data_IF_096571961218
#
_entry.id   IF_096571961218
#
_cell.length_a   1.000
_cell.length_b   1.000
_cell.length_c   1.000
_cell.angle_alpha   90.00
_cell.angle_beta   90.00
_cell.angle_gamma   90.00
#
_symmetry.space_group_name_H-M   'P 1'
#
loop_
_entity.id
_entity.type
_entity.pdbx_description
1 polymer ?
#
# COMPACT_ATOMS: atom_id res chain seq x y z
N UNK A 1 -3.41 11.80 -25.15
CA UNK A 1 -3.24 9.85 -24.82
C UNK A 1 -3.28 8.86 -26.42
N UNK A 2 -2.10 8.74 -26.41
CA UNK A 2 -2.02 7.66 -27.67
C UNK A 2 -3.18 6.64 -28.01
N UNK A 3 -3.38 6.63 -29.15
CA UNK A 3 -4.41 5.44 -29.86
C UNK A 3 -4.26 3.82 -29.44
N UNK A 4 -2.83 3.44 -29.21
CA UNK A 4 -2.93 2.69 -28.57
C UNK A 4 -3.46 1.84 -26.82
N UNK A 5 -3.28 3.24 -25.90
CA UNK A 5 -3.53 3.23 -24.67
C UNK A 5 -5.36 2.58 -24.72
N UNK A 6 -5.68 3.47 -25.37
CA UNK A 6 -7.23 3.26 -25.30
C UNK A 6 -7.73 1.89 -26.28
N UNK A 7 -6.74 1.77 -27.00
CA UNK A 7 -7.30 0.07 -27.69
C UNK A 7 -7.08 -0.83 -26.67
N UNK A 8 -5.93 -0.91 -25.80
CA UNK A 8 -5.40 -2.19 -24.92
C UNK A 8 -6.65 -1.60 -23.77
N UNK A 9 -6.69 -0.75 -23.82
CA UNK A 9 -7.79 -0.60 -21.98
C UNK A 9 -8.91 -1.12 -22.82
N UNK A 10 -9.70 -0.43 -24.08
CA UNK A 10 -11.11 -1.39 -24.56
C UNK A 10 -10.97 -2.86 -25.41
N UNK A 11 -9.82 -3.47 -25.30
CA UNK A 11 -9.32 -5.10 -25.24
C UNK A 11 -9.45 -5.52 -24.22
N UNK A 12 -9.22 -5.36 -22.73
CA UNK A 12 -9.28 -5.41 -22.17
C UNK A 12 -10.52 -5.88 -21.31
N UNK A 13 -11.79 -5.11 -21.47
CA UNK A 13 -13.12 -4.94 -21.16
C UNK A 13 -13.74 -5.71 -22.01
N UNK A 14 -13.94 -6.00 -23.47
CA UNK A 14 -13.92 -6.53 -24.28
C UNK A 14 -13.72 -8.78 -23.88
N UNK A 15 -12.16 -8.78 -23.47
CA UNK A 15 -12.39 -10.08 -22.91
C UNK A 15 -12.93 -10.67 -21.87
N UNK A 16 -13.13 -9.21 -20.73
CA UNK A 16 -13.64 -9.63 -19.50
C UNK A 16 -15.04 -9.76 -19.91
N UNK A 17 -15.51 -9.27 -20.67
CA UNK A 17 -17.31 -9.34 -21.16
C UNK A 17 -17.66 -10.46 -21.56
N UNK A 18 -16.58 -10.69 -22.56
CA UNK A 18 -16.47 -12.10 -23.20
C UNK A 18 -16.51 -13.79 -22.38
N UNK A 19 -15.97 -13.33 -21.26
CA UNK A 19 -15.90 -14.43 -20.32
C UNK A 19 -16.50 -14.55 -19.31
N UNK A 20 -17.16 -13.03 -19.04
CA UNK A 20 -18.64 -12.95 -17.97
C UNK A 20 -19.60 -14.12 -19.30
N UNK A 21 -20.01 -13.38 -20.29
CA UNK A 21 -20.99 -14.04 -21.42
C UNK A 21 -20.77 -15.52 -21.42
N UNK A 22 -19.67 -15.98 -21.24
CA UNK A 22 -19.79 -17.57 -21.29
C UNK A 22 -20.05 -18.43 -19.94
N UNK A 23 -20.00 -17.84 -19.27
CA UNK A 23 -20.97 -18.64 -17.66
C UNK A 23 -19.60 -19.37 -17.06
N UNK A 24 -17.87 -19.78 -17.66
CA UNK A 24 -17.62 -21.38 -17.23
C UNK A 24 -16.81 -20.82 -16.17
N UNK A 25 -16.80 -19.21 -16.13
CA UNK A 25 -15.67 -19.05 -14.56
C UNK A 25 -16.43 -17.78 -13.47
N UNK A 26 -16.37 -17.60 -11.88
CA UNK A 26 -17.13 -16.67 -11.88
C UNK A 26 -15.75 -15.41 -12.12
N UNK A 27 -16.53 -14.62 -12.95
CA UNK A 27 -15.57 -13.29 -12.79
C UNK A 27 -15.48 -11.95 -12.36
N UNK A 28 -16.05 -12.09 -11.33
CA UNK A 28 -16.14 -10.94 -10.32
C UNK A 28 -17.73 -11.26 -8.76
N UNK A 29 -17.64 -10.82 -8.21
CA UNK A 29 -18.41 -10.21 -6.95
C UNK A 29 -19.42 -9.57 -7.21
N UNK A 30 -20.82 -10.08 -6.70
CA UNK A 30 -21.89 -9.18 -7.35
C UNK A 30 -23.11 -9.09 -5.70
N UNK A 31 -23.08 -8.45 -5.36
CA UNK A 31 -23.58 -8.23 -3.96
C UNK A 31 -25.02 -7.42 -3.94
N UNK A 32 -26.30 -8.04 -3.97
CA UNK A 32 -27.17 -7.59 -4.30
C UNK A 32 -27.48 -6.47 -2.85
N UNK A 33 -27.90 -5.03 -3.19
CA UNK A 33 -27.97 -4.01 -2.70
C UNK A 33 -29.62 -3.18 -3.05
N UNK A 34 -30.23 -3.17 -2.20
CA UNK A 34 -31.44 -2.79 -2.21
C UNK A 34 -31.75 -1.31 -2.39
N UNK A 35 -30.48 -0.77 -2.31
CA UNK A 35 -30.47 1.17 -2.22
C UNK A 35 -29.47 1.22 -3.13
N UNK A 36 -28.91 0.38 -3.81
CA UNK A 36 -27.94 0.49 -4.91
C UNK A 36 -28.13 2.34 -5.55
N UNK A 37 -29.32 2.52 -5.74
CA UNK A 37 -29.33 3.49 -7.14
C UNK A 37 -29.12 4.67 -5.68
N UNK A 38 -29.18 5.06 -4.64
CA UNK A 38 -28.59 5.97 -3.28
C UNK A 38 -27.20 6.18 -2.98
N UNK A 39 -26.45 5.29 -3.82
CA UNK A 39 -25.21 4.89 -3.58
C UNK A 39 -24.05 6.20 -3.56
N UNK A 40 -23.44 7.07 -3.20
CA UNK A 40 -22.79 8.13 -3.31
C UNK A 40 -21.60 7.65 -2.85
N UNK A 41 -20.44 8.37 -3.97
CA UNK A 41 -19.17 7.99 -3.58
C UNK A 41 -19.22 9.27 -2.19
N UNK A 42 -18.18 8.42 -0.92
CA UNK A 42 -18.15 9.37 0.13
C UNK A 42 -16.33 9.54 0.58
N UNK A 43 -16.01 10.64 0.57
CA UNK A 43 -14.77 10.67 1.69
C UNK A 43 -14.74 10.79 3.11
N UNK A 44 -13.69 11.48 3.60
CA UNK A 44 -14.09 11.26 5.03
C UNK A 44 -12.86 12.26 5.57
N UNK A 45 -14.07 13.44 5.58
CA UNK A 45 -13.61 15.23 5.69
C UNK A 45 -12.96 15.19 7.25
N UNK A 46 -13.86 14.18 8.28
CA UNK A 46 -13.27 14.24 9.34
C UNK A 46 -11.90 13.87 9.86
N UNK A 47 -11.61 13.28 8.51
CA UNK A 47 -9.89 13.16 9.13
C UNK A 47 -8.88 14.56 8.64
N UNK A 48 -9.37 15.27 7.97
CA UNK A 48 -8.68 16.83 8.28
C UNK A 48 -7.82 17.25 9.00
N UNK A 49 -8.58 17.00 10.40
CA UNK A 49 -7.20 17.25 11.42
C UNK A 49 -5.76 16.50 11.30
N UNK A 50 -6.62 15.67 11.31
CA UNK A 50 -4.96 14.23 11.10
C UNK A 50 -4.27 14.79 9.81
N UNK A 51 -4.76 14.68 8.88
CA UNK A 51 -4.15 15.28 7.42
C UNK A 51 -2.93 17.09 7.29
N UNK A 52 -3.62 17.72 8.56
CA UNK A 52 -3.19 19.44 9.07
C UNK A 52 -2.24 18.91 10.26
N UNK A 53 -2.06 18.15 10.74
CA UNK A 53 -1.73 17.62 11.61
C UNK A 53 0.38 16.96 11.38
N UNK A 54 -0.27 16.01 10.32
CA UNK A 54 0.59 15.61 9.79
C UNK A 54 1.49 16.45 8.65
N UNK A 55 0.94 17.73 8.21
CA UNK A 55 2.07 18.37 7.54
C UNK A 55 3.22 18.69 7.49
N UNK A 56 3.96 18.81 9.02
CA UNK A 56 5.01 18.57 9.35
C UNK A 56 6.04 18.00 8.69
N UNK A 57 5.37 16.51 9.09
CA UNK A 57 5.82 15.10 8.30
C UNK A 57 6.43 15.46 6.80
N UNK A 58 5.29 15.42 6.50
CA UNK A 58 4.76 15.95 4.65
C UNK A 58 5.98 17.02 4.20
N UNK A 59 6.48 17.81 4.92
CA UNK A 59 7.30 18.95 5.09
C UNK A 59 9.12 18.11 4.82
N UNK A 60 9.16 17.50 5.60
CA UNK A 60 10.18 16.81 5.91
C UNK A 60 10.42 15.72 4.97
N UNK A 61 9.51 14.81 4.49
CA UNK A 61 9.24 14.34 3.52
C UNK A 61 9.84 15.01 2.27
N UNK A 62 9.27 16.19 1.90
CA UNK A 62 9.54 16.63 0.43
C UNK A 62 10.92 17.39 0.47
N UNK A 63 11.22 17.74 1.93
CA UNK A 63 13.14 18.29 1.80
C UNK A 63 14.22 16.66 1.82
N UNK A 64 13.42 15.67 2.01
CA UNK A 64 14.34 14.79 2.12
C UNK A 64 14.11 14.01 0.78
N UNK A 65 13.02 14.34 -0.16
CA UNK A 65 12.84 14.13 -1.60
C UNK A 65 13.97 15.24 -2.87
N UNK A 66 14.03 16.62 -2.19
CA UNK A 66 14.83 17.28 -2.86
C UNK A 66 16.31 16.92 -3.15
N UNK A 67 16.68 16.25 -1.57
CA UNK A 67 18.09 15.37 -1.08
C UNK A 67 18.22 14.59 -2.30
N UNK A 68 16.92 13.83 -2.87
CA UNK A 68 18.09 12.89 -3.86
C UNK A 68 17.70 13.33 -5.34
N UNK A 69 17.46 14.89 -5.56
CA UNK A 69 17.26 15.62 -7.11
C UNK A 69 17.85 15.04 -7.91
N UNK A 70 19.52 14.84 -8.18
CA UNK A 70 20.44 14.02 -9.25
C UNK A 70 19.89 12.76 -9.05
N UNK A 71 19.29 12.00 -8.43
CA UNK A 71 19.43 10.50 -8.23
C UNK A 71 18.16 10.60 -9.74
N UNK A 72 16.78 11.25 -9.37
CA UNK A 72 15.99 11.71 -9.86
C UNK A 72 15.73 12.22 -11.29
N UNK A 73 16.62 12.89 -11.38
CA UNK A 73 16.94 13.48 -13.03
C UNK A 73 17.19 12.23 -13.91
N UNK A 74 17.93 10.60 -13.41
CA UNK A 74 18.79 9.79 -14.08
C UNK A 74 17.21 9.02 -13.90
N UNK A 75 15.86 8.91 -13.69
CA UNK A 75 15.19 8.32 -14.10
C UNK A 75 14.85 8.51 -15.92
N UNK A 76 14.47 7.08 -16.15
CA UNK A 76 13.97 7.23 -18.09
C UNK A 76 15.21 6.04 -18.58
N UNK A 77 15.74 5.43 -17.90
CA UNK A 77 16.17 4.30 -18.50
C UNK A 77 15.46 2.83 -19.12
N UNK A 78 16.06 2.05 -19.80
CA UNK A 78 15.19 0.63 -20.29
C UNK A 78 14.94 0.31 -19.21
N UNK A 79 13.72 -0.98 -19.19
CA UNK A 79 12.99 -1.44 -18.23
C UNK A 79 13.92 -2.53 -17.98
N UNK A 80 14.27 -2.60 -16.77
CA UNK A 80 13.75 -2.32 -15.66
C UNK A 80 13.69 -1.11 -14.63
N UNK A 81 14.46 -0.23 -15.47
CA UNK A 81 14.81 1.17 -14.21
C UNK A 81 13.31 1.77 -14.44
N UNK A 82 12.94 2.69 -13.09
CA UNK A 82 12.20 3.37 -12.86
C UNK A 82 12.18 5.14 -14.18
N UNK A 83 10.90 5.26 -13.99
CA UNK A 83 10.80 6.46 -14.95
C UNK A 83 9.16 7.00 -14.59
N UNK A 84 9.47 8.08 -14.75
CA UNK A 84 7.99 8.94 -14.31
C UNK A 84 6.73 8.95 -15.65
N UNK A 85 7.35 8.87 -16.55
CA UNK A 85 6.18 8.82 -18.18
C UNK A 85 5.44 7.12 -17.92
N UNK A 86 4.53 7.03 -16.35
CA UNK A 86 4.07 6.13 -16.51
C UNK A 86 2.85 6.34 -15.98
N UNK A 87 1.47 6.02 -15.80
CA UNK A 87 0.34 6.13 -14.76
C UNK A 87 0.07 5.14 -13.87
N UNK A 88 0.94 4.14 -13.14
CA UNK A 88 0.20 3.02 -12.36
C UNK A 88 1.14 3.45 -10.70
N UNK A 89 2.24 4.65 -11.19
CA UNK A 89 3.02 5.15 -9.78
C UNK A 89 3.24 6.51 -10.03
N UNK A 90 2.86 7.61 -10.37
CA UNK A 90 3.59 8.75 -10.76
C UNK A 90 3.88 9.54 -9.76
N UNK A 91 4.76 10.36 -9.95
CA UNK A 91 5.44 11.57 -9.14
C UNK A 91 5.42 11.24 -8.35
N UNK A 92 4.72 11.87 -7.49
CA UNK A 92 4.72 12.32 -5.49
C UNK A 92 4.50 10.79 -5.23
N UNK A 93 4.27 9.58 -5.80
CA UNK A 93 4.54 8.39 -5.23
C UNK A 93 5.63 7.95 -5.24
N UNK A 94 6.19 8.29 -6.60
CA UNK A 94 7.81 7.73 -7.01
C UNK A 94 8.64 8.08 -6.27
N UNK A 95 8.20 9.67 -6.18
CA UNK A 95 9.76 10.30 -5.12
C UNK A 95 9.58 9.66 -3.75
N UNK A 96 8.10 9.69 -3.04
CA UNK A 96 7.90 9.45 -1.30
C UNK A 96 8.57 8.04 -1.25
N UNK A 97 8.33 6.73 -2.24
CA UNK A 97 8.42 5.79 -1.93
C UNK A 97 10.37 5.65 -2.01
N UNK A 98 10.65 6.62 -3.18
CA UNK A 98 12.21 5.99 -3.12
C UNK A 98 13.14 7.22 -1.63
N UNK A 99 12.26 8.01 -1.58
CA UNK A 99 12.93 9.00 -0.55
C UNK A 99 13.20 8.16 1.46
N UNK A 100 11.60 7.52 1.42
CA UNK A 100 11.34 6.72 2.29
C UNK A 100 12.59 5.41 2.65
N UNK A 101 12.69 4.62 1.75
CA UNK A 101 13.45 3.83 1.07
C UNK A 101 15.01 4.29 1.77
N UNK A 102 15.55 5.00 0.78
CA UNK A 102 17.07 5.58 1.01
C UNK A 102 17.24 6.49 2.57
N UNK A 103 16.41 7.26 3.04
CA UNK A 103 16.27 7.49 4.56
C UNK A 103 15.97 6.79 5.38
N UNK A 104 14.95 5.73 5.29
CA UNK A 104 14.95 5.07 6.22
C UNK A 104 15.53 3.64 6.65
N UNK A 105 16.50 3.26 5.46
CA UNK A 105 17.14 2.07 5.03
C UNK A 105 16.63 0.92 5.33
N UNK A 106 15.40 0.48 5.22
CA UNK A 106 14.90 -0.53 5.92
C UNK A 106 15.64 -1.85 5.47
N UNK A 107 15.23 -2.85 6.92
CA UNK A 107 16.18 -4.11 6.67
C UNK A 107 15.38 -5.24 5.29
N UNK A 108 14.08 -4.85 5.33
CA UNK A 108 13.07 -5.88 5.08
C UNK A 108 11.63 -4.58 4.35
N UNK A 109 11.18 -5.29 3.08
CA UNK A 109 9.86 -4.60 2.57
C UNK A 109 9.54 -5.88 2.34
N UNK A 110 8.08 -6.01 2.32
CA UNK A 110 7.55 -6.87 1.86
C UNK A 110 6.27 -5.73 1.46
N UNK A 111 5.99 -6.60 -0.02
CA UNK A 111 5.80 -5.79 -1.10
C UNK A 111 4.43 -7.20 -1.26
N UNK A 112 2.87 -6.11 -1.52
CA UNK A 112 2.09 -7.11 -2.45
C UNK A 112 1.23 -6.72 -3.30
N UNK A 113 1.22 -7.05 -4.24
CA UNK A 113 1.43 -6.66 -5.65
C UNK A 113 2.25 -6.23 -6.31
N UNK A 114 3.10 -6.47 -7.12
CA UNK A 114 4.42 -5.83 -7.86
C UNK A 114 4.40 -5.19 -9.23
N UNK A 115 5.31 -3.51 -9.10
CA UNK A 115 5.06 -3.12 -10.56
C UNK A 115 5.69 -2.08 -10.39
N UNK A 116 5.36 -1.02 -10.66
CA UNK A 116 6.38 0.10 -11.04
C UNK A 116 6.88 1.02 -9.58
N UNK A 117 6.15 0.30 -8.51
CA UNK A 117 6.88 0.65 -7.17
C UNK A 117 8.14 -0.36 -6.46
N UNK A 118 8.21 -1.57 -7.00
CA UNK A 118 9.01 -2.12 -6.81
C UNK A 118 10.64 -1.79 -7.77
N UNK A 119 10.37 -0.91 -8.88
CA UNK A 119 11.36 -0.67 -9.69
C UNK A 119 11.59 0.81 -9.27
N UNK A 120 11.39 0.92 -7.97
CA UNK A 120 11.69 2.39 -7.68
C UNK A 120 12.03 2.55 -5.92
N UNK A 121 11.74 1.11 -5.17
CA UNK A 121 12.33 0.51 -4.00
C UNK A 121 13.30 -0.32 -4.36
N UNK A 122 13.63 -0.79 -5.36
CA UNK A 122 15.20 -1.76 -5.86
C UNK A 122 15.91 -0.42 -6.36
N UNK A 123 15.62 0.85 -6.99
CA UNK A 123 16.91 1.93 -7.48
C UNK A 123 16.95 2.86 -5.81
N UNK A 124 15.91 2.98 -5.46
CA UNK A 124 16.57 3.35 -4.14
C UNK A 124 18.11 2.66 -3.22
N UNK A 125 17.06 1.41 -3.25
CA UNK A 125 18.30 0.27 -2.46
C UNK A 125 19.50 0.10 -3.68
N UNK A 126 19.49 -0.05 -4.84
CA UNK A 126 20.95 0.08 -5.38
C UNK A 126 21.78 1.37 -5.20
N UNK A 127 20.70 2.92 -5.53
CA UNK A 127 21.42 4.23 -5.30
C UNK A 127 21.76 4.58 -4.11
N UNK A 128 21.24 3.72 -2.79
CA UNK A 128 21.59 3.47 -1.40
C UNK A 128 22.78 2.60 -1.07
N UNK A 129 23.15 1.69 -1.70
CA UNK A 129 23.88 0.85 -1.18
C UNK A 129 23.32 -0.11 -0.26
N UNK A 130 21.75 -0.22 -0.10
CA UNK A 130 21.38 -1.01 1.16
C UNK A 130 21.39 -2.30 1.26
N UNK A 131 21.23 -2.97 2.09
CA UNK A 131 21.63 -4.43 2.32
C UNK A 131 19.59 -4.79 2.10
N UNK A 132 18.75 -3.93 2.37
CA UNK A 132 17.37 -4.35 2.11
C UNK A 132 17.20 -5.37 0.87
N UNK A 133 16.08 -6.36 1.72
CA UNK A 133 15.28 -7.45 1.27
C UNK A 133 13.93 -6.73 0.96
N UNK A 134 13.66 -7.02 -1.00
CA UNK A 134 12.59 -7.14 -1.37
C UNK A 134 12.01 -8.10 -1.22
N UNK A 135 10.82 -8.85 0.07
CA UNK A 135 10.02 -9.94 -1.10
C UNK A 135 9.24 -9.50 -1.05
N UNK A 136 8.26 -9.81 -2.96
CA UNK A 136 7.10 -9.40 -3.67
C UNK A 136 6.26 -10.88 -3.39
N UNK A 137 4.89 -10.85 -3.46
CA UNK A 137 3.86 -11.66 -3.21
C UNK A 137 3.01 -11.07 -4.32
N UNK A 138 3.16 -11.53 -5.22
CA UNK A 138 1.99 -11.13 -6.24
C UNK A 138 2.00 -12.44 -7.19
N UNK A 139 0.42 -12.97 -7.68
CA UNK A 139 0.11 -14.23 -8.31
C UNK A 139 0.52 -14.21 -9.93
N UNK A 140 0.66 -13.25 -10.09
CA UNK A 140 1.41 -12.98 -12.15
C UNK A 140 2.43 -11.74 -11.75
N UNK A 141 3.48 -12.00 -11.31
CA UNK A 141 5.01 -11.36 -11.02
C UNK A 141 4.74 -10.71 -12.60
N UNK A 142 5.68 -9.29 -12.69
CA UNK A 142 5.68 -8.90 -14.51
C UNK A 142 6.87 -10.12 -15.08
N UNK A 143 7.05 -10.35 -15.91
CA UNK A 143 8.32 -11.55 -15.92
C UNK A 143 9.68 -9.71 -16.91
N UNK A 144 9.36 -8.65 -17.04
CA UNK A 144 10.35 -7.33 -17.04
C UNK A 144 10.73 -6.69 -15.61
N UNK A 145 10.31 -7.64 -14.74
CA UNK A 145 11.01 -7.24 -13.16
C UNK A 145 11.51 -8.27 -12.32
N UNK A 146 11.93 -9.45 -13.48
CA UNK A 146 12.50 -10.37 -12.48
C UNK A 146 14.24 -10.63 -12.73
N UNK A 147 14.66 -9.62 -12.95
CA UNK A 147 16.10 -9.48 -12.90
C UNK A 147 16.59 -8.43 -11.75
N UNK A 148 15.55 -8.06 -11.16
CA UNK A 148 15.77 -6.97 -9.72
C UNK A 148 15.73 -7.99 -8.48
N UNK A 149 16.53 -7.75 -7.84
CA UNK A 149 17.14 -8.73 -6.59
C UNK A 149 15.86 -8.33 -5.44
N UNK A 150 14.92 -9.56 -5.90
CA UNK A 150 13.80 -9.69 -5.37
C UNK A 150 13.36 -10.82 -4.84
N UNK A 151 13.08 -11.21 -3.73
CA UNK A 151 12.10 -12.41 -3.83
C UNK A 151 10.64 -12.80 -3.98
N UNK A 152 9.99 -13.55 -4.96
CA UNK A 152 9.74 -13.59 -5.94
C UNK A 152 8.49 -14.58 -5.13
N UNK A 153 7.57 -14.33 -4.64
CA UNK A 153 6.44 -15.58 -4.86
C UNK A 153 5.09 -15.06 -5.45
N UNK A 154 5.10 -16.03 -6.28
CA UNK A 154 4.17 -16.45 -7.43
C UNK A 154 2.96 -16.82 -6.95
N UNK A 155 2.16 -16.37 -6.17
CA UNK A 155 1.04 -16.99 -5.28
C UNK A 155 0.03 -15.31 -4.79
N UNK A 156 -1.38 -15.72 -4.86
CA UNK A 156 -2.11 -15.36 -3.79
C UNK A 156 -1.75 -15.01 -2.41
N UNK A 157 -2.02 -13.47 -2.24
CA UNK A 157 -1.94 -13.54 -0.31
C UNK A 157 -2.14 -14.44 0.45
N UNK A 158 -3.58 -14.79 0.23
CA UNK A 158 -4.20 -15.79 0.89
C UNK A 158 -3.57 -17.26 1.29
N UNK A 159 -2.40 -17.09 0.13
CA UNK A 159 -1.78 -18.68 0.03
C UNK A 159 -0.94 -18.22 1.26
N UNK A 160 -0.19 -16.91 1.67
CA UNK A 160 0.96 -17.02 1.77
C UNK A 160 0.61 -16.97 3.69
N UNK A 161 1.54 -17.20 4.41
CA UNK A 161 2.26 -17.83 5.92
C UNK A 161 1.49 -15.88 6.43
N UNK A 162 0.81 -15.79 7.53
CA UNK A 162 0.66 -14.09 7.86
C UNK A 162 1.82 -14.21 8.80
N UNK A 163 2.85 -15.23 9.24
CA UNK A 163 3.87 -14.73 9.72
C UNK A 163 5.12 -14.31 9.29
N UNK A 164 5.05 -13.80 7.75
CA UNK A 164 5.74 -12.84 7.23
C UNK A 164 5.91 -12.01 7.52
N UNK A 165 4.81 -11.20 8.10
CA UNK A 165 5.12 -9.61 8.53
C UNK A 165 5.49 -9.57 9.84
N UNK A 166 5.41 -10.77 10.83
CA UNK A 166 5.85 -10.96 12.20
C UNK A 166 7.76 -10.39 12.38
N UNK A 167 8.18 -10.51 10.97
CA UNK A 167 10.10 -10.16 11.04
C UNK A 167 9.79 -8.72 10.65
N UNK A 168 8.78 -7.96 10.26
CA UNK A 168 9.31 -6.35 10.06
C UNK A 168 9.67 -6.23 11.49
N UNK A 169 10.76 -5.42 11.82
CA UNK A 169 11.20 -4.32 12.50
C UNK A 169 10.64 -2.63 12.27
N UNK A 170 10.86 -1.80 13.30
CA UNK A 170 10.50 -0.54 13.12
C UNK A 170 11.43 -0.25 12.10
N UNK A 171 11.05 0.47 11.34
CA UNK A 171 11.77 1.10 10.14
C UNK A 171 11.48 0.34 8.72
N UNK A 172 11.34 -0.86 8.91
CA UNK A 172 10.79 -1.92 7.58
C UNK A 172 9.47 -1.08 6.79
N UNK A 173 8.99 -2.20 5.96
CA UNK A 173 8.14 -1.72 5.01
C UNK A 173 7.24 -2.78 5.00
N UNK A 174 5.84 -2.95 4.73
CA UNK A 174 4.65 -3.43 4.81
C UNK A 174 4.23 -2.80 3.35
N UNK A 175 4.20 -2.76 2.08
CA UNK A 175 3.53 -2.39 1.12
C UNK A 175 2.28 -2.72 0.40
N UNK A 176 1.49 -2.34 0.44
CA UNK A 176 0.09 -2.73 0.01
C UNK A 176 -0.11 -2.03 -1.37
N UNK A 177 -0.45 -3.03 -2.84
CA UNK A 177 -0.78 -2.54 -3.50
C UNK A 177 -1.39 -3.42 -4.36
N UNK A 178 -2.61 -3.87 -3.69
CA UNK A 178 -3.54 -5.31 -3.91
C UNK A 178 -4.42 -5.38 -5.00
N UNK A 179 -5.71 -5.96 -4.79
CA UNK A 179 -7.10 -5.39 -5.53
C UNK A 179 -7.68 -4.31 -5.45
N UNK A 180 -7.23 -3.92 -4.18
CA UNK A 180 -8.19 -2.93 -3.76
C UNK A 180 -9.64 -3.22 -3.48
N UNK A 181 -10.30 -4.25 -3.35
CA UNK A 181 -11.86 -4.59 -2.90
C UNK A 181 -11.61 -5.26 -1.69
N UNK A 182 -11.96 -4.99 -0.88
CA UNK A 182 -12.77 -5.27 0.92
C UNK A 182 -14.05 -5.76 0.12
N UNK A 183 -13.63 -7.27 0.02
CA UNK A 183 -15.06 -8.59 -0.06
C UNK A 183 -14.49 -9.64 1.14
N UNK A 184 -14.95 -10.01 1.87
CA UNK A 184 -15.29 -11.20 2.24
C UNK A 184 -13.74 -12.45 1.76
N UNK A 185 -12.88 -12.91 2.45
CA UNK A 185 -12.32 -13.44 1.79
C UNK A 185 -10.97 -12.76 1.01
N UNK A 186 -10.87 -11.39 0.40
CA UNK A 186 -10.41 -10.95 -0.29
C UNK A 186 -8.42 -10.33 0.39
N UNK A 187 -7.77 -10.46 -0.60
CA UNK A 187 -6.72 -9.50 -0.49
C UNK A 187 -6.50 -8.55 0.67
N UNK A 188 -7.17 -7.21 0.19
CA UNK A 188 -7.89 -6.29 1.67
C UNK A 188 -8.02 -6.87 3.10
N UNK A 189 -9.11 -7.48 2.83
CA UNK A 189 -9.63 -8.30 4.25
C UNK A 189 -8.46 -9.03 4.85
N UNK A 190 -7.76 -9.72 3.95
CA UNK A 190 -6.66 -10.48 4.62
C UNK A 190 -5.37 -9.03 5.03
N UNK A 191 -5.11 -8.73 4.33
CA UNK A 191 -4.07 -7.48 4.91
C UNK A 191 -4.99 -6.98 6.22
N UNK A 192 -6.01 -6.24 6.41
CA UNK A 192 -6.39 -6.14 7.74
C UNK A 192 -6.56 -6.64 8.62
N UNK A 193 -6.80 -8.18 8.61
CA UNK A 193 -7.50 -9.06 9.42
C UNK A 193 -6.23 -9.78 9.84
N UNK A 194 -5.93 -9.92 8.86
CA UNK A 194 -4.68 -11.24 9.19
C UNK A 194 -3.24 -11.02 9.78
N UNK A 195 -3.07 -9.65 8.79
CA UNK A 195 -1.42 -8.96 8.62
C UNK A 195 -1.33 -7.51 9.64
N UNK A 196 -1.98 -6.80 9.59
CA UNK A 196 -1.57 -5.59 10.16
C UNK A 196 -1.96 -5.67 11.50
N UNK A 197 -2.68 -6.79 12.06
CA UNK A 197 -2.62 -6.87 13.75
C UNK A 197 -1.97 -6.85 14.25
N UNK A 198 0.05 -8.13 13.36
CA UNK A 198 0.50 -8.15 14.03
C UNK A 198 1.49 -7.18 13.65
N UNK A 199 1.51 -6.21 12.78
CA UNK A 199 2.42 -5.72 12.47
C UNK A 199 2.94 -4.51 14.05
N UNK A 200 4.12 -4.80 14.29
CA UNK A 200 4.70 -3.94 14.80
C UNK A 200 4.77 -2.54 15.13
N UNK A 201 4.82 -1.72 16.35
CA UNK A 201 5.20 -0.62 15.94
C UNK A 201 6.55 0.07 15.59
N UNK A 202 6.71 1.31 14.67
CA UNK A 202 7.50 1.65 13.92
C UNK A 202 7.41 1.21 12.26
N UNK A 203 6.66 0.26 12.23
CA UNK A 203 6.93 -0.56 10.81
C UNK A 203 5.97 0.29 10.12
N UNK A 204 6.61 1.13 8.96
CA UNK A 204 5.76 1.81 7.74
C UNK A 204 4.87 0.80 6.93
N UNK A 205 4.05 1.25 6.91
CA UNK A 205 2.36 1.00 6.20
C UNK A 205 2.44 1.73 4.78
N UNK A 206 2.61 1.45 3.46
CA UNK A 206 1.81 2.04 2.38
C UNK A 206 1.22 1.34 1.75
N UNK A 207 0.14 2.33 1.30
CA UNK A 207 -1.14 1.93 1.00
C UNK A 207 -1.13 2.39 -0.23
N UNK A 208 -1.64 2.17 -1.92
CA UNK A 208 -1.94 2.58 -2.86
C UNK A 208 -2.99 3.04 -3.25
N UNK A 209 -3.45 3.74 -4.17
CA UNK A 209 -4.81 3.98 -4.56
C UNK A 209 -6.13 4.22 -3.82
N UNK A 210 -5.18 5.18 -2.67
CA UNK A 210 -5.83 5.73 -1.84
C UNK A 210 -6.01 7.67 -1.69
N UNK A 211 -7.20 7.97 -1.92
CA UNK A 211 -7.84 9.46 -2.07
C UNK A 211 -8.04 10.19 -0.84
N UNK A 212 -8.23 9.62 0.37
CA UNK A 212 -8.48 10.30 1.28
C UNK A 212 -7.66 12.05 1.41
N UNK A 213 -8.55 12.53 2.20
CA UNK A 213 -10.27 12.70 2.59
C UNK A 213 -10.99 13.05 1.61
N UNK A 214 -10.73 12.73 0.57
CA UNK A 214 -11.40 12.85 -0.65
C UNK A 214 -12.23 11.39 -0.97
N UNK A 215 -13.47 11.78 -1.89
CA UNK A 215 -13.67 10.53 -2.34
C UNK A 215 -12.98 10.03 -3.76
N UNK A 216 -13.26 8.34 -4.04
CA UNK A 216 -12.65 8.04 -4.95
C UNK A 216 -12.91 9.11 -6.17
N UNK A 217 -12.14 9.35 -7.64
CA UNK A 217 -12.72 10.43 -8.81
C UNK A 217 -13.75 9.71 -9.47
N UNK A 218 -14.87 10.25 -10.22
CA UNK A 218 -15.72 10.05 -10.63
C UNK A 218 -15.09 8.58 -11.87
N UNK A 219 -13.77 9.00 -12.56
CA UNK A 219 -13.80 8.07 -13.91
C UNK A 219 -12.91 6.82 -13.23
N UNK A 220 -13.07 6.79 -11.98
CA UNK A 220 -12.61 5.33 -11.10
C UNK A 220 -13.95 4.56 -10.94
N UNK A 221 -15.00 5.32 -10.89
CA UNK A 221 -16.26 4.38 -9.95
C UNK A 221 -16.48 3.10 -11.11
N UNK A 222 -16.07 2.82 -12.14
CA UNK A 222 -15.96 1.62 -12.87
C UNK A 222 -14.91 0.52 -12.28
N UNK A 223 -13.82 1.26 -11.72
CA UNK A 223 -13.28 -0.06 -10.83
C UNK A 223 -13.45 -0.59 -9.11
N UNK A 224 -14.91 0.11 -8.85
CA UNK A 224 -15.79 -0.47 -7.58
C UNK A 224 -14.60 -0.90 -5.93
N UNK A 225 -13.49 0.25 -6.54
CA UNK A 225 -12.13 -0.02 -5.38
C UNK A 225 -13.47 0.69 -4.07
N UNK A 226 -13.28 -0.35 -2.52
CA UNK A 226 -13.89 -0.08 -0.98
C UNK A 226 -12.86 0.60 -0.33
N UNK A 227 -11.53 -0.43 -0.61
CA UNK A 227 -10.87 -0.24 0.77
C UNK A 227 -10.74 1.01 1.59
N UNK A 228 -10.30 2.13 1.09
CA UNK A 228 -9.83 3.56 1.87
C UNK A 228 -11.02 3.61 2.78
N UNK A 229 -11.91 2.88 2.77
CA UNK A 229 -12.96 3.38 3.78
C UNK A 229 -12.56 2.73 5.18
N UNK A 230 -11.58 1.41 5.38
CA UNK A 230 -11.40 1.02 5.90
C UNK A 230 -10.14 1.35 6.57
N UNK A 231 -9.33 2.27 5.74
CA UNK A 231 -8.22 3.49 6.45
C UNK A 231 -8.45 4.53 7.36
N UNK A 232 -10.04 4.56 7.50
CA UNK A 232 -10.36 5.54 8.65
C UNK A 232 -10.35 5.18 9.71
N UNK A 233 -11.20 4.21 10.12
CA UNK A 233 -10.37 3.47 11.64
C UNK A 233 -8.98 3.79 11.85
N UNK A 234 -8.36 3.22 10.89
CA UNK A 234 -6.58 2.93 11.18
C UNK A 234 -6.02 4.37 11.42
N UNK A 235 -6.51 5.17 10.55
CA UNK A 235 -5.36 6.94 10.78
C UNK A 235 -6.45 7.47 12.08
N UNK A 236 -7.87 7.22 12.20
CA UNK A 236 -8.32 7.33 13.44
C UNK A 236 -7.87 6.51 14.82
N UNK A 237 -6.93 5.60 14.61
CA UNK A 237 -6.47 4.41 15.87
C UNK A 237 -5.23 3.78 15.68
N UNK A 238 -3.97 4.13 15.85
CA UNK A 238 -2.83 3.25 16.13
C UNK A 238 -2.01 3.59 14.69
N UNK A 239 -1.96 4.25 14.01
CA UNK A 239 -1.33 4.86 13.06
C UNK A 239 -1.29 5.94 13.21
N UNK A 240 -0.17 6.87 12.47
CA UNK A 240 0.39 7.96 12.45
C UNK A 240 0.29 8.15 10.67
N UNK A 241 0.36 9.16 10.09
CA UNK A 241 0.31 9.47 8.86
C UNK A 241 1.66 10.74 8.92
N UNK A 242 2.23 9.57 7.42
CA UNK A 242 3.84 10.35 7.55
C UNK A 242 3.56 11.14 5.70
N UNK A 243 2.81 10.71 4.49
CA UNK A 243 2.80 11.36 3.75
C UNK A 243 1.03 10.91 2.88
N UNK A 244 0.78 11.60 2.30
CA UNK A 244 -0.34 11.65 1.10
C UNK A 244 -0.39 12.21 -0.01
N UNK A 245 -0.05 11.66 -1.07
CA UNK A 245 0.00 12.30 -2.55
C UNK A 245 -0.73 12.93 -2.92
N UNK A 246 -2.04 12.54 -2.91
CA UNK A 246 -3.65 12.84 -3.25
C UNK A 246 -3.69 14.49 -2.36
N UNK A 247 -3.38 14.15 -1.32
CA UNK A 247 -3.58 15.32 -0.60
C UNK A 247 -3.05 16.36 -1.03
N UNK A 248 -1.71 15.81 -0.65
CA UNK A 248 -0.26 17.72 -1.24
C UNK A 248 -1.15 18.12 -2.46
N UNK A 249 -1.55 17.52 -3.18
CA UNK A 249 -1.69 17.75 -5.04
C UNK A 249 -2.77 18.48 -4.66
N UNK A 250 -4.12 17.84 -4.08
CA UNK A 250 -5.55 18.80 -3.72
C UNK A 250 -5.63 19.91 -3.08
N UNK A 251 -4.81 19.47 -1.96
CA UNK A 251 -5.28 20.61 -0.40
C UNK A 251 -4.38 21.45 -0.28
N UNK A 252 -3.17 20.81 -0.86
CA UNK A 252 -1.60 22.01 -0.49
C UNK A 252 -0.72 22.23 -1.84
N UNK A 253 -1.68 22.31 -2.96
CA UNK A 253 -0.40 22.46 -3.62
C UNK A 253 0.63 23.69 -3.61
N UNK A 254 0.44 24.63 -2.75
CA UNK A 254 1.55 25.65 -2.50
C UNK A 254 2.88 24.55 -2.26
N UNK A 255 2.60 24.25 -1.45
CA UNK A 255 3.59 23.11 -0.70
C UNK A 255 4.49 22.46 -1.37
N UNK A 256 3.96 22.35 -3.07
CA UNK A 256 4.96 21.50 -4.03
C UNK A 256 4.98 22.68 -5.07
N UNK A 257 5.31 24.03 -4.90
CA UNK A 257 5.34 24.94 -6.01
C UNK A 257 6.96 25.06 -6.44
N UNK A 258 7.90 25.18 -5.04
CA UNK A 258 8.88 25.84 -4.86
C UNK A 258 10.32 24.56 -4.67
N UNK A 259 9.56 23.00 -5.55
CA UNK A 259 10.43 22.02 -5.20
C UNK A 259 10.72 21.03 -6.37
N UNK A 260 11.29 19.99 -6.23
CA UNK A 260 11.02 18.91 -7.30
C UNK A 260 10.08 18.25 -7.82
N UNK A 261 8.54 18.22 -6.84
CA UNK A 261 7.58 17.87 -6.70
C UNK A 261 6.44 18.37 -8.17
N UNK A 262 7.08 19.86 -8.16
CA UNK A 262 6.49 20.84 -9.10
C UNK A 262 7.00 20.57 -10.75
N UNK A 263 8.19 19.12 -11.04
CA UNK A 263 8.76 19.67 -12.12
C UNK A 263 8.53 17.82 -12.55
N UNK A 264 7.96 17.21 -11.76
CA UNK A 264 7.70 15.92 -11.59
C UNK A 264 5.89 15.91 -11.47
N UNK A 265 5.04 16.00 -12.82
CA UNK A 265 3.65 16.11 -12.61
C UNK A 265 3.25 14.84 -13.36
N UNK A 266 2.30 14.14 -12.43
CA UNK A 266 1.87 12.77 -13.00
C UNK A 266 1.41 13.33 -14.58
N UNK A 267 1.35 12.08 -15.02
CA UNK A 267 0.94 11.89 -16.46
C UNK A 267 -0.69 12.47 -16.76
N UNK A 268 -0.77 13.37 -18.07
CA UNK A 268 -2.45 13.81 -18.25
C UNK A 268 -3.52 12.12 -17.53
N UNK A 269 -4.24 12.43 -17.17
CA UNK A 269 -5.76 11.51 -16.65
C UNK A 269 -4.75 10.40 -15.34
N UNK A 270 -3.61 10.46 -15.00
CA UNK A 270 -3.20 9.78 -13.82
C UNK A 270 -3.06 10.46 -12.95
N UNK A 271 -3.69 9.53 -11.59
CA UNK A 271 -4.04 10.25 -10.24
C UNK A 271 -2.47 9.82 -9.13
N UNK A 272 -2.08 10.25 -8.46
CA UNK A 272 -1.16 10.47 -7.08
C UNK A 272 -1.65 9.82 -5.87
N UNK A 273 -1.23 8.68 -5.52
CA UNK A 273 -2.45 8.37 -4.67
C UNK A 273 -1.48 7.50 -3.56
N UNK A 274 -0.49 7.28 -3.23
CA UNK A 274 0.05 6.96 -2.17
C UNK A 274 -0.08 7.59 -0.95
N UNK A 275 -0.51 6.37 0.21
CA UNK A 275 -0.46 6.80 1.38
C UNK A 275 0.69 6.23 2.51
N UNK A 276 1.15 6.77 2.80
CA UNK A 276 2.37 6.14 4.09
C UNK A 276 1.81 6.76 5.38
N UNK A 277 2.02 5.68 6.39
CA UNK A 277 1.54 5.63 7.46
C UNK A 277 2.40 4.83 8.16
N UNK A 278 3.03 5.00 9.44
CA UNK A 278 3.38 4.39 10.45
C UNK A 278 2.83 3.97 11.79
N UNK A 279 3.26 2.79 12.16
CA UNK A 279 2.71 2.38 12.95
C UNK A 279 2.64 2.30 14.88
N UNK A 280 2.09 3.19 15.15
CA UNK A 280 1.98 3.84 16.65
C UNK A 280 2.24 2.71 17.81
N UNK A 281 2.78 3.46 18.50
CA UNK A 281 2.83 2.25 20.05
C UNK A 281 1.34 2.27 20.50
N UNK A 282 0.50 1.27 19.76
CA UNK A 282 -0.80 1.08 20.42
C UNK A 282 -0.44 1.32 22.11
N UNK A 283 -1.67 1.59 22.98
CA UNK A 283 -2.13 0.96 24.22
C UNK A 283 -2.71 -0.22 23.75
N UNK A 284 -1.88 -0.99 23.79
CA UNK A 284 -2.12 -3.09 23.67
C UNK A 284 -2.69 -2.93 24.52
N UNK A 285 -4.02 -3.35 24.95
CA UNK A 285 -4.38 -4.03 26.82
C UNK A 285 -3.56 -5.35 26.51
N UNK A 286 -2.78 -6.08 27.87
CA UNK A 286 -1.86 -7.06 27.85
C UNK A 286 -2.73 -8.50 27.17
N UNK A 287 -2.03 -8.58 26.51
CA UNK A 287 -2.22 -10.16 25.12
C UNK A 287 -1.85 -10.96 27.02
N UNK A 288 -2.90 -11.73 27.14
CA UNK A 288 -3.09 -12.77 28.51
C UNK A 288 -2.16 -14.14 27.46
N UNK A 289 -1.14 -14.31 27.84
CA UNK A 289 -0.10 -15.50 27.10
C UNK A 289 -0.42 -16.02 28.42
N UNK A 290 -2.04 -17.36 28.37
CA UNK A 290 -1.96 -18.18 28.98
C UNK A 290 -1.22 -19.11 28.96
N UNK A 291 -0.22 -19.52 29.52
CA UNK A 291 0.56 -20.43 29.72
C UNK A 291 -0.30 -21.72 30.32
N UNK A 292 -0.40 -22.63 29.60
CA UNK A 292 -1.18 -24.23 29.86
C UNK A 292 -0.26 -25.04 30.36
N UNK A 293 0.29 -24.90 32.03
CA UNK A 293 1.12 -26.13 32.41
C UNK A 293 1.63 -26.10 33.58
N UNK A 294 0.90 -26.06 34.52
CA UNK A 294 1.52 -26.95 35.74
C UNK A 294 0.63 -27.12 36.83
N UNK A 295 0.23 -27.87 36.96
CA UNK A 295 -0.51 -28.02 38.09
C UNK A 295 -1.18 -29.51 38.52
N UNK A 296 -0.18 -30.70 38.29
CA UNK A 296 -0.17 -32.07 38.77
C UNK A 296 0.26 -32.59 40.26
N UNK A 297 -0.46 -32.74 40.80
CA UNK A 297 -0.92 -33.59 42.42
C UNK A 297 0.51 -32.87 43.37
N UNK A 298 -0.41 -32.99 44.57
CA UNK A 298 -0.34 -33.25 45.93
C UNK A 298 -1.48 -34.33 46.36
N UNK A 299 -2.08 -35.42 46.29
CA UNK A 299 -2.89 -36.31 46.82
C UNK A 299 -2.02 -36.49 48.22
N UNK A 300 -2.80 -35.60 49.48
CA UNK A 300 -1.99 -36.28 50.65
C UNK A 300 -3.02 -36.80 51.13
N UNK A 301 -2.69 -38.28 51.30
CA UNK A 301 -3.17 -39.57 52.50
C UNK A 301 -3.65 -39.10 54.11
N UNK A 302 -4.21 -38.89 54.57
CA UNK A 302 -4.13 -39.07 56.12
C UNK A 302 -5.23 -40.60 56.75
N UNK A 303 -4.81 -41.43 57.07
CA UNK A 303 -5.56 -42.31 57.48
C UNK A 303 -6.33 -42.06 58.67
N UNK A 304 -6.61 -42.53 59.03
CA UNK A 304 -7.06 -42.86 61.38
C UNK A 304 -6.73 -42.03 62.09
N UNK A 305 -7.17 -42.13 63.09
CA UNK A 305 -7.69 -42.50 64.40
C UNK A 305 -9.11 -41.68 64.94
#
# INVERSE_FOLDING_TARGET
>A
MSRLARFRRRWRSHRLQARIARAQEVVGVFLPYRHAQDLRPTGAPELLPIFEAAEPAMRELLTTIEGFADAFARFGGPAPAPRFEQDWFPGLDALAAYALVRSRAPRQIVEIGSGHSTRIMARAMADGGLATRITAIDPAPRAALRDLPVTWHAQLLQASDPALVDRLAPGDILFVDSSHLLVAGSDVEWVLTRLLPRVRPGVLLHVHDVFLPDPYPPNWAWRGYNEQAALVPLLLGGWRLLWTSHYLRTHRPQLLQDNLAAHVPPPEGAFESSLWLERTPACVPPHRSGNPGSGRKAKRRLGAS
#
